data_IF_047098144882
#
_entry.id   IF_047098144882
#
_cell.length_a   1.000
_cell.length_b   1.000
_cell.length_c   1.000
_cell.angle_alpha   90.00
_cell.angle_beta   90.00
_cell.angle_gamma   90.00
#
_symmetry.space_group_name_H-M   'P 1'
#
loop_
_entity.id
_entity.type
_entity.pdbx_description
1 polymer ?
#
# COMPACT_ATOMS: atom_id res chain seq x y z
N UNK A 1 -5.03 -12.16 -1.17
CA UNK A 1 -5.16 -12.69 -2.09
C UNK A 1 -3.84 -13.39 -2.91
N UNK A 2 -4.54 -14.31 -3.58
CA UNK A 2 -3.29 -15.28 -3.87
C UNK A 2 -2.69 -15.60 -5.82
N UNK A 3 -1.46 -16.15 -5.60
CA UNK A 3 -0.66 -15.92 -7.02
C UNK A 3 -1.38 -16.01 -8.22
N UNK A 4 -2.62 -16.97 -7.88
CA UNK A 4 -3.28 -17.79 -9.11
C UNK A 4 -4.27 -16.36 -9.09
N UNK A 5 -4.88 -15.84 -8.41
CA UNK A 5 -5.60 -14.24 -8.67
C UNK A 5 -5.10 -13.49 -9.02
N UNK A 6 -3.74 -13.07 -8.95
CA UNK A 6 -3.17 -11.69 -9.33
C UNK A 6 -2.75 -12.55 -10.96
N UNK A 7 -2.05 -13.33 -11.21
CA UNK A 7 -2.12 -13.84 -12.00
C UNK A 7 -3.20 -14.10 -13.68
N UNK A 8 -4.65 -14.53 -13.25
CA UNK A 8 -5.64 -13.97 -13.39
C UNK A 8 -5.69 -12.82 -13.92
N UNK A 9 -5.67 -11.95 -12.67
CA UNK A 9 -6.21 -10.64 -13.21
C UNK A 9 -4.79 -9.46 -14.18
N UNK A 10 -3.82 -10.19 -14.06
CA UNK A 10 -2.77 -9.68 -15.24
C UNK A 10 -2.90 -10.18 -16.25
N UNK A 11 -3.48 -11.23 -16.71
CA UNK A 11 -4.13 -11.92 -17.98
C UNK A 11 -4.94 -11.04 -18.37
N UNK A 12 -5.91 -10.65 -17.52
CA UNK A 12 -7.64 -9.81 -17.57
C UNK A 12 -7.41 -8.89 -18.68
N UNK A 13 -6.57 -7.80 -17.23
CA UNK A 13 -6.26 -6.56 -17.65
C UNK A 13 -5.05 -6.76 -18.42
N UNK A 14 -4.30 -7.67 -19.32
CA UNK A 14 -3.61 -7.80 -19.91
C UNK A 14 -2.31 -6.50 -19.78
N UNK A 15 -1.92 -6.63 -18.26
CA UNK A 15 -0.84 -5.49 -17.78
C UNK A 15 -0.01 -6.08 -16.46
N UNK A 16 1.34 -5.67 -16.43
CA UNK A 16 2.21 -5.85 -15.11
C UNK A 16 1.81 -4.81 -14.11
N UNK A 17 1.03 -3.48 -14.76
CA UNK A 17 1.33 -2.52 -13.92
C UNK A 17 1.09 -2.74 -12.80
N UNK A 18 1.73 -2.20 -11.30
CA UNK A 18 1.56 -1.59 -10.36
C UNK A 18 1.92 -0.05 -10.26
N UNK A 19 0.99 0.36 -9.20
CA UNK A 19 0.70 2.17 -9.19
C UNK A 19 1.77 2.35 -7.90
N UNK A 20 2.27 2.94 -7.72
CA UNK A 20 3.17 3.05 -6.42
C UNK A 20 1.83 4.64 -5.55
N UNK A 21 1.61 4.69 -4.35
CA UNK A 21 1.09 5.49 -3.84
C UNK A 21 2.03 6.08 -2.61
N UNK A 22 3.23 6.98 -3.24
CA UNK A 22 3.98 7.84 -2.57
C UNK A 22 4.00 9.19 -1.84
N UNK A 23 3.12 9.40 -1.78
CA UNK A 23 2.39 10.81 -1.34
C UNK A 23 2.98 11.63 -0.73
N UNK A 24 3.51 12.47 -1.04
CA UNK A 24 3.99 13.70 -0.35
C UNK A 24 3.03 14.97 -0.49
N UNK A 25 2.35 15.43 0.64
CA UNK A 25 1.81 16.67 0.81
C UNK A 25 2.70 17.63 0.12
N UNK A 26 3.64 17.92 -0.98
CA UNK A 26 3.73 19.08 -1.83
C UNK A 26 3.38 18.79 -2.76
N UNK A 27 3.48 17.69 -3.77
CA UNK A 27 2.81 16.86 -4.60
C UNK A 27 1.07 17.06 -4.63
N UNK A 28 0.07 17.12 -3.90
CA UNK A 28 -1.26 17.34 -3.66
C UNK A 28 -1.75 18.51 -4.45
N UNK A 29 -2.61 18.54 -5.01
CA UNK A 29 -3.49 19.60 -5.77
C UNK A 29 -3.83 20.74 -4.38
N UNK A 30 -3.94 21.80 -5.14
CA UNK A 30 -3.98 22.86 -4.43
C UNK A 30 -5.64 23.17 -3.06
N UNK A 31 -6.28 22.06 -4.37
CA UNK A 31 -7.61 21.69 -4.19
C UNK A 31 -7.93 21.67 -2.99
N UNK A 32 -7.57 19.63 -3.09
CA UNK A 32 -7.73 18.91 -2.43
C UNK A 32 -6.60 19.20 -0.78
N UNK A 33 -5.62 19.98 -0.68
CA UNK A 33 -5.45 20.47 0.77
C UNK A 33 -6.21 20.93 1.87
N UNK A 34 -7.47 21.55 1.26
CA UNK A 34 -8.45 21.88 2.30
C UNK A 34 -9.50 20.46 2.42
N UNK A 35 -9.25 19.10 2.35
CA UNK A 35 -9.94 17.99 2.96
C UNK A 35 -9.07 17.55 4.14
N UNK A 36 -10.02 16.95 4.96
CA UNK A 36 -9.73 16.67 6.38
C UNK A 36 -8.82 15.77 6.00
N UNK A 37 -8.26 14.78 4.95
CA UNK A 37 -7.48 13.99 5.14
C UNK A 37 -6.96 13.92 3.33
N UNK A 38 -5.65 14.91 3.59
CA UNK A 38 -5.58 15.41 1.83
C UNK A 38 -4.98 14.64 1.01
N UNK A 39 -4.15 13.24 1.95
CA UNK A 39 -3.23 12.30 1.73
C UNK A 39 -4.69 11.11 1.04
N UNK A 40 -5.37 10.75 1.74
CA UNK A 40 -6.36 10.03 1.59
C UNK A 40 -7.55 10.00 0.70
N UNK A 41 -7.94 11.39 0.56
CA UNK A 41 -8.33 12.21 -0.49
C UNK A 41 -7.63 11.91 -1.98
N UNK A 42 -6.62 11.94 -2.09
CA UNK A 42 -5.67 12.43 -3.12
C UNK A 42 -5.28 11.03 -3.70
N UNK A 43 -4.80 9.80 -2.72
CA UNK A 43 -4.63 8.61 -3.07
C UNK A 43 -5.90 7.73 -3.88
N UNK A 44 -7.45 8.18 -2.92
CA UNK A 44 -8.28 7.39 -3.38
C UNK A 44 -8.72 8.06 -4.99
N UNK A 45 -8.55 9.15 -5.22
CA UNK A 45 -8.43 10.01 -6.48
C UNK A 45 -7.85 9.60 -7.64
N UNK A 46 -6.17 8.45 -7.30
CA UNK A 46 -5.64 7.90 -8.18
C UNK A 46 -6.23 6.61 -8.04
N UNK A 47 -6.52 6.17 -7.17
CA UNK A 47 -6.95 4.30 -7.29
C UNK A 47 -8.26 4.85 -7.83
N UNK A 48 -9.37 5.73 -7.89
CA UNK A 48 -10.49 5.70 -8.74
C UNK A 48 -10.20 5.68 -10.00
N UNK A 49 -9.37 6.29 -10.74
CA UNK A 49 -8.97 6.66 -11.85
C UNK A 49 -8.11 5.75 -12.63
N UNK A 50 -7.06 4.86 -12.02
CA UNK A 50 -6.31 4.08 -12.15
C UNK A 50 -6.74 2.53 -12.04
N UNK A 51 -7.43 1.80 -11.04
CA UNK A 51 -8.05 1.01 -10.63
C UNK A 51 -7.85 -0.20 -11.98
N UNK A 52 -8.54 -0.21 -12.75
CA UNK A 52 -9.08 -1.07 -13.68
C UNK A 52 -7.88 -1.19 -14.74
N UNK A 53 -6.89 -0.11 -14.83
CA UNK A 53 -5.33 -0.16 -15.44
C UNK A 53 -4.43 -1.20 -14.76
N UNK A 54 -4.24 -1.33 -13.28
CA UNK A 54 -3.64 -1.74 -12.44
C UNK A 54 -3.70 -3.30 -11.98
N UNK A 55 -2.88 -4.08 -11.42
CA UNK A 55 -2.81 -5.23 -10.99
C UNK A 55 -2.40 -5.59 -9.46
N UNK A 56 -1.55 -4.35 -9.40
CA UNK A 56 -1.27 -4.19 -7.73
C UNK A 56 -0.68 -2.25 -7.68
N UNK A 57 -1.24 -1.95 -6.26
CA UNK A 57 -1.09 -0.96 -5.88
C UNK A 57 -0.19 -0.98 -4.43
N UNK A 58 1.26 -0.09 -4.88
CA UNK A 58 2.33 -0.33 -3.65
C UNK A 58 2.51 0.94 -2.79
N UNK A 59 2.50 1.04 -1.93
CA UNK A 59 2.34 1.79 -0.89
C UNK A 59 3.29 2.33 0.02
N UNK A 60 4.64 2.99 -0.25
CA UNK A 60 5.80 2.93 0.30
C UNK A 60 5.81 3.95 1.71
N UNK A 61 5.90 3.07 2.73
CA UNK A 61 4.99 3.72 4.47
C UNK A 61 6.51 4.68 4.48
N UNK A 62 7.45 5.06 4.26
CA UNK A 62 7.91 6.04 4.63
C UNK A 62 7.15 7.47 4.12
N UNK A 63 6.71 7.81 3.16
CA UNK A 63 5.88 8.75 2.95
C UNK A 63 4.53 9.28 3.71
N UNK A 64 3.95 8.13 4.49
CA UNK A 64 3.44 8.34 5.45
C UNK A 64 3.80 8.18 6.64
N UNK A 65 5.08 7.73 7.28
CA UNK A 65 5.68 7.46 8.37
C UNK A 65 5.97 9.39 8.98
N UNK A 66 6.62 9.78 7.66
CA UNK A 66 6.88 11.21 7.68
C UNK A 66 5.99 12.15 7.81
N UNK A 67 4.66 11.62 8.23
CA UNK A 67 3.49 12.75 8.08
C UNK A 67 2.74 12.07 10.12
N UNK A 68 3.85 11.44 10.43
CA UNK A 68 3.46 10.89 12.13
C UNK A 68 2.13 9.95 12.16
N UNK A 69 1.34 10.25 13.30
CA UNK A 69 0.16 9.47 13.35
C UNK A 69 -0.73 9.51 12.43
N UNK A 70 -1.24 10.85 11.85
CA UNK A 70 -1.84 11.08 11.03
C UNK A 70 -1.48 10.05 9.41
N UNK A 71 -0.60 10.45 8.87
CA UNK A 71 -0.03 9.86 7.70
C UNK A 71 -0.29 8.25 7.90
N UNK A 72 0.07 7.60 9.10
CA UNK A 72 -0.41 6.04 9.75
C UNK A 72 -2.25 5.95 9.71
N UNK A 73 -3.00 6.63 9.49
CA UNK A 73 -4.44 6.91 9.70
C UNK A 73 -4.77 6.93 7.85
N UNK A 74 -4.00 7.82 7.36
CA UNK A 74 -4.28 8.01 5.82
C UNK A 74 -3.48 6.73 5.16
N UNK A 75 -2.86 5.92 5.77
CA UNK A 75 -2.31 4.74 5.18
C UNK A 75 -3.24 3.85 5.07
N UNK A 76 -3.78 3.55 6.25
CA UNK A 76 -5.01 2.57 6.91
C UNK A 76 -6.18 2.86 6.05
N UNK A 77 -6.57 3.62 6.12
CA UNK A 77 -7.97 4.63 5.22
C UNK A 77 -7.57 4.07 3.68
N UNK A 78 -6.40 3.97 3.30
CA UNK A 78 -6.41 3.96 1.90
C UNK A 78 -6.02 2.65 1.79
N UNK A 79 -5.44 1.29 2.54
CA UNK A 79 -5.65 0.09 2.06
C UNK A 79 -7.14 -0.28 2.56
N UNK A 80 -7.25 0.20 4.06
CA UNK A 80 -8.93 0.01 3.53
C UNK A 80 -9.63 -0.31 2.73
N UNK A 81 -9.41 0.83 1.95
CA UNK A 81 -10.31 1.53 0.49
C UNK A 81 -10.32 0.72 -0.22
N UNK A 82 -8.91 0.15 -0.55
CA UNK A 82 -8.55 -0.75 -1.94
C UNK A 82 -9.15 -2.07 -1.55
N UNK A 83 -9.28 -3.17 -0.27
CA UNK A 83 -9.41 -4.10 0.29
C UNK A 83 -11.18 -4.33 0.34
N UNK A 84 -11.66 -3.13 0.39
CA UNK A 84 -13.44 -2.97 0.32
C UNK A 84 -14.00 -2.68 -1.36
N UNK A 85 -13.36 -1.81 -2.00
CA UNK A 85 -13.84 -1.16 -3.36
C UNK A 85 -12.96 -2.14 -4.51
N UNK A 86 -12.12 -2.72 -4.15
CA UNK A 86 -10.95 -3.37 -5.39
C UNK A 86 -10.52 -4.69 -4.64
N UNK A 87 -11.07 -5.49 -3.96
CA UNK A 87 -10.61 -6.43 -3.93
C UNK A 87 -9.58 -7.59 -5.01
N UNK A 88 -9.81 -7.36 -6.17
CA UNK A 88 -9.26 -7.81 -6.89
C UNK A 88 -7.75 -7.03 -7.10
N UNK A 89 -7.50 -5.94 -6.65
CA UNK A 89 -5.82 -5.41 -6.75
C UNK A 89 -4.91 -6.00 -5.47
N UNK A 90 -3.65 -6.36 -6.11
CA UNK A 90 -2.54 -6.97 -5.14
C UNK A 90 -2.37 -5.75 -4.13
N UNK A 91 -2.12 -5.51 -3.17
CA UNK A 91 -1.58 -4.28 -2.46
C UNK A 91 -0.16 -5.08 -1.93
N UNK A 92 0.58 -4.13 -1.76
CA UNK A 92 2.39 -4.10 -1.27
C UNK A 92 2.46 -2.91 -0.50
N UNK A 93 2.37 -3.59 0.56
CA UNK A 93 3.63 -2.12 1.97
C UNK A 93 5.03 -2.16 1.31
N UNK A 94 5.07 -1.33 0.65
CA UNK A 94 6.55 -1.16 0.49
C UNK A 94 7.40 -0.53 1.87
N UNK A 95 7.95 -1.29 3.00
CA UNK A 95 8.67 -1.08 3.94
C UNK A 95 9.98 -1.47 4.32
N UNK A 96 10.39 -2.10 3.31
CA UNK A 96 11.54 -2.67 3.54
C UNK A 96 12.22 -2.86 4.61
N UNK A 97 11.17 -3.54 5.59
CA UNK A 97 11.35 -4.25 6.74
C UNK A 97 12.33 -4.75 7.44
N UNK A 98 13.68 -5.43 8.34
CA UNK A 98 14.20 -6.43 8.59
C UNK A 98 14.93 -6.48 10.09
N UNK A 99 14.77 -7.45 10.92
CA UNK A 99 15.20 -7.17 12.15
C UNK A 99 15.19 -8.42 12.55
N UNK A 100 15.61 -8.91 13.74
CA UNK A 100 15.84 -10.27 14.33
C UNK A 100 13.93 -10.69 14.27
N UNK A 101 13.78 -12.48 14.35
CA UNK A 101 12.73 -13.37 13.99
C UNK A 101 11.65 -13.06 15.34
N UNK A 102 11.61 -12.46 16.09
CA UNK A 102 10.53 -12.05 17.42
C UNK A 102 9.96 -10.65 16.84
N UNK A 103 11.18 -9.74 16.10
CA UNK A 103 10.84 -8.21 15.72
C UNK A 103 10.18 -8.52 14.22
N UNK A 104 10.20 -9.12 13.64
CA UNK A 104 9.86 -9.61 12.03
C UNK A 104 8.26 -10.61 12.40
N UNK A 105 8.07 -10.83 13.41
CA UNK A 105 6.71 -11.27 13.61
C UNK A 105 5.61 -10.15 13.99
N UNK A 106 6.40 -9.15 14.43
CA UNK A 106 5.48 -7.82 14.71
C UNK A 106 5.45 -6.97 13.63
N UNK A 107 6.13 -6.87 12.57
CA UNK A 107 6.16 -6.30 11.19
C UNK A 107 4.80 -7.16 10.70
N UNK A 108 5.05 -8.78 10.85
CA UNK A 108 3.79 -9.49 9.61
C UNK A 108 2.70 -9.36 10.66
N UNK A 109 2.57 -8.74 11.97
CA UNK A 109 1.15 -8.67 12.41
C UNK A 109 0.61 -7.05 11.83
N UNK A 110 1.48 -6.33 12.14
CA UNK A 110 1.16 -4.68 11.79
C UNK A 110 0.97 -5.15 9.64
N UNK A 111 1.16 -5.60 8.92
CA UNK A 111 0.90 -5.30 7.92
C UNK A 111 0.18 -6.51 7.26
N UNK A 112 0.51 -7.97 7.82
CA UNK A 112 -0.78 -8.63 7.19
C UNK A 112 -2.05 -8.90 8.12
N UNK A 113 -1.77 -8.90 9.27
CA UNK A 113 -3.60 -9.07 10.14
C UNK A 113 -3.91 -7.54 10.33
N UNK A 114 -3.50 -6.28 10.98
CA UNK A 114 -3.83 -5.34 11.69
C UNK A 114 -4.18 -3.84 9.64
N UNK A 115 -3.24 -3.97 9.20
CA UNK A 115 -3.24 -3.42 7.93
C UNK A 115 -3.58 -3.98 7.02
N UNK A 116 -4.11 -5.53 6.80
CA UNK A 116 -4.21 -6.33 5.68
C UNK A 116 -3.88 -6.18 4.55
N UNK A 117 -2.38 -5.58 4.02
CA UNK A 117 -1.72 -5.95 2.86
C UNK A 117 -1.52 -7.52 2.36
N UNK A 118 -1.22 -7.45 0.73
CA UNK A 118 -0.96 -9.23 0.48
C UNK A 118 0.19 -9.22 0.41
N UNK A 119 1.14 -8.36 0.54
CA UNK A 119 2.49 -8.08 0.77
C UNK A 119 3.08 -7.52 1.28
N UNK A 120 4.57 -7.56 1.66
CA UNK A 120 5.14 -6.62 2.49
C UNK A 120 6.88 -6.75 1.73
N UNK A 121 7.82 -5.38 1.38
CA UNK A 121 9.05 -5.55 0.95
C UNK A 121 10.05 -5.67 2.38
N UNK A 122 10.67 -7.02 1.99
CA UNK A 122 11.82 -6.91 3.56
C UNK A 122 13.43 -6.68 2.75
N UNK A 123 14.22 -6.88 3.94
CA UNK A 123 15.35 -6.32 3.42
C UNK A 123 16.29 -7.47 3.98
N UNK A 124 16.58 -8.85 3.46
CA UNK A 124 17.53 -9.79 3.98
C UNK A 124 18.59 -9.81 4.32
N UNK A 125 19.12 -8.55 4.97
CA UNK A 125 20.67 -8.60 5.09
C UNK A 125 20.96 -8.94 6.63
N UNK A 126 20.16 -9.01 7.03
CA UNK A 126 20.58 -9.38 8.70
C UNK A 126 20.68 -11.10 8.54
N UNK A 127 19.99 -12.11 7.60
CA UNK A 127 19.93 -12.82 6.99
C UNK A 127 18.39 -14.09 6.82
N UNK A 128 18.31 -14.80 6.54
CA UNK A 128 16.58 -15.78 6.20
C UNK A 128 15.48 -15.62 7.35
N UNK A 129 16.36 -15.35 8.89
CA UNK A 129 15.34 -15.53 9.76
C UNK A 129 14.88 -13.89 10.04
N UNK A 130 15.32 -12.97 9.12
CA UNK A 130 14.79 -11.59 9.17
C UNK A 130 13.41 -11.65 8.34
#
# INVERSE_FOLDING_TARGET
>A
MSIRELTDQIKRKRSFLCIGLDTDKAGIPRQLLKEEDPVFTFNQAIIKATHHLAVAFKLNTAFYEACGAEGWRSLQKTIAYINEHHPELFTIADAKRGDIGNTSAMYAKAFFETLQFDAVTVTPYMGKDS
#
